data_IF_756634490328
#
_entry.id   IF_756634490328
#
_cell.length_a   1.000
_cell.length_b   1.000
_cell.length_c   1.000
_cell.angle_alpha   90.00
_cell.angle_beta   90.00
_cell.angle_gamma   90.00
#
_symmetry.space_group_name_H-M   'P 1'
#
loop_
_entity.id
_entity.type
_entity.pdbx_description
1 polymer ?
#
# COMPACT_ATOMS: atom_id res chain seq x y z
N UNK A 1 -8.09 97.58 -12.89
CA UNK A 1 -8.32 96.64 -12.77
C UNK A 1 -7.65 95.41 -13.81
N UNK A 2 -7.53 94.80 -12.70
CA UNK A 2 -7.33 93.37 -13.37
C UNK A 2 -7.55 92.51 -12.09
N UNK A 3 -8.50 91.23 -12.53
CA UNK A 3 -8.95 90.46 -11.68
C UNK A 3 -8.26 89.29 -11.61
N UNK A 4 -7.21 88.88 -10.71
CA UNK A 4 -6.82 87.43 -10.28
C UNK A 4 -8.15 86.77 -9.76
N UNK A 5 -8.44 85.35 -11.09
CA UNK A 5 -9.04 84.54 -10.23
C UNK A 5 -8.37 83.43 -9.61
N UNK A 6 -8.69 82.72 -8.07
CA UNK A 6 -8.29 81.74 -7.09
C UNK A 6 -8.39 80.24 -8.01
N UNK A 7 -7.14 79.55 -7.66
CA UNK A 7 -7.29 78.46 -8.49
C UNK A 7 -7.87 76.76 -8.05
N UNK A 8 -8.46 76.46 -9.24
CA UNK A 8 -9.25 75.08 -8.49
C UNK A 8 -9.17 74.32 -7.58
N UNK A 9 -9.46 73.74 -6.71
CA UNK A 9 -8.99 73.13 -5.62
C UNK A 9 -8.15 71.63 -6.73
N UNK A 10 -7.22 71.24 -6.12
CA UNK A 10 -6.51 69.64 -6.12
C UNK A 10 -7.15 68.79 -6.58
N UNK A 11 -6.70 68.12 -7.30
CA UNK A 11 -8.08 66.14 -7.50
C UNK A 11 -7.46 65.57 -6.80
N UNK A 12 -8.17 64.92 -5.42
CA UNK A 12 -7.69 63.90 -4.58
C UNK A 12 -6.66 62.64 -5.82
N UNK A 13 -5.55 62.26 -5.18
CA UNK A 13 -4.78 61.70 -6.12
C UNK A 13 -4.98 59.94 -6.07
N UNK A 14 -4.77 59.25 -7.11
CA UNK A 14 -5.54 57.87 -6.89
C UNK A 14 -5.13 56.98 -5.39
N UNK A 15 -5.74 56.27 -5.59
CA UNK A 15 -5.75 55.12 -4.55
C UNK A 15 -4.48 53.98 -4.77
N UNK A 16 -3.22 54.29 -4.27
CA UNK A 16 -2.27 53.22 -4.41
C UNK A 16 -2.72 52.19 -3.59
N UNK A 17 -1.75 51.00 -4.41
CA UNK A 17 -2.53 49.63 -4.20
C UNK A 17 -1.65 49.18 -2.77
N UNK A 18 -1.25 49.50 -2.32
CA UNK A 18 -0.41 49.08 -1.09
C UNK A 18 -1.28 49.63 0.34
N UNK A 19 -1.92 51.09 0.18
CA UNK A 19 -2.67 51.36 0.86
C UNK A 19 -4.14 50.52 0.41
N UNK A 20 -4.51 49.64 -0.04
CA UNK A 20 -5.84 49.06 -0.63
C UNK A 20 -5.64 48.25 0.06
N UNK A 21 -4.31 47.07 0.34
CA UNK A 21 -3.88 46.21 1.05
C UNK A 21 -4.23 46.27 2.38
N UNK A 22 -3.23 47.12 3.18
CA UNK A 22 -3.03 47.54 4.49
C UNK A 22 -4.57 47.64 5.03
N UNK A 23 -5.80 48.51 3.98
CA UNK A 23 -6.90 48.78 4.40
C UNK A 23 -7.84 47.36 4.47
N UNK A 24 -7.84 46.98 3.98
CA UNK A 24 -8.22 45.36 3.82
C UNK A 24 -8.11 44.22 4.85
N UNK A 25 -6.84 44.50 5.10
CA UNK A 25 -6.37 44.13 6.55
C UNK A 25 -6.68 44.59 7.58
N UNK A 26 -7.26 45.53 7.96
CA UNK A 26 -7.70 46.85 8.91
C UNK A 26 -9.17 47.14 9.03
N UNK A 27 -10.11 46.56 8.16
CA UNK A 27 -11.71 46.63 8.12
C UNK A 27 -12.36 46.27 9.16
N UNK A 28 -13.29 47.02 9.81
CA UNK A 28 -13.97 45.97 10.70
C UNK A 28 -15.35 45.00 10.00
N UNK A 29 -15.12 45.01 8.02
CA UNK A 29 -15.60 44.49 7.54
C UNK A 29 -15.74 42.47 7.64
N UNK A 30 -16.76 41.57 8.25
CA UNK A 30 -16.33 40.39 8.43
C UNK A 30 -16.20 39.55 6.79
N UNK A 31 -16.71 40.14 5.63
CA UNK A 31 -15.69 39.70 4.48
C UNK A 31 -14.53 40.12 4.36
N UNK A 32 -13.86 41.36 4.57
CA UNK A 32 -12.50 41.44 4.14
C UNK A 32 -11.76 40.60 5.28
N UNK A 33 -11.95 40.08 6.36
CA UNK A 33 -11.32 39.30 7.26
C UNK A 33 -11.63 37.83 6.80
N UNK A 34 -12.96 37.25 6.20
CA UNK A 34 -13.09 35.88 5.58
C UNK A 34 -11.73 35.90 4.06
N UNK A 35 -11.88 37.05 3.69
CA UNK A 35 -10.92 37.13 2.42
C UNK A 35 -9.18 37.10 2.46
N UNK A 36 -9.35 37.65 3.97
CA UNK A 36 -7.98 37.34 4.21
C UNK A 36 -7.34 35.90 4.94
N UNK A 37 -7.85 35.45 5.51
CA UNK A 37 -8.03 34.19 6.18
C UNK A 37 -8.16 33.26 5.03
N UNK A 38 -9.01 33.19 3.82
CA UNK A 38 -9.04 32.70 2.63
C UNK A 38 -7.87 32.89 1.84
N UNK A 39 -7.31 33.66 1.63
CA UNK A 39 -5.95 34.01 1.22
C UNK A 39 -5.14 33.21 2.05
N UNK A 40 -4.62 33.27 3.26
CA UNK A 40 -3.90 32.93 3.81
C UNK A 40 -4.00 31.46 3.98
N UNK A 41 -4.96 31.02 3.70
CA UNK A 41 -5.28 29.54 3.33
C UNK A 41 -4.89 28.72 1.91
N UNK A 42 -4.70 29.62 1.31
CA UNK A 42 -3.92 29.53 -0.24
C UNK A 42 -2.64 29.49 0.04
N UNK A 43 -1.99 30.20 0.46
CA UNK A 43 -0.73 30.47 1.25
C UNK A 43 0.15 29.25 1.89
N UNK A 44 -0.97 28.63 3.24
CA UNK A 44 -0.40 27.58 3.91
C UNK A 44 -0.34 26.42 2.78
N UNK A 45 -1.06 26.06 1.63
CA UNK A 45 -0.78 25.20 1.12
C UNK A 45 0.32 25.02 0.33
N UNK A 46 1.31 26.15 0.10
CA UNK A 46 2.77 25.45 -0.58
C UNK A 46 3.31 25.53 0.64
N UNK A 47 3.42 25.46 2.15
CA UNK A 47 4.63 24.56 2.65
C UNK A 47 3.59 23.57 3.21
N UNK A 48 2.41 23.25 2.84
CA UNK A 48 1.40 22.27 3.22
C UNK A 48 2.19 20.81 2.19
N UNK A 49 1.95 21.85 0.53
CA UNK A 49 2.61 20.94 -1.06
C UNK A 49 4.18 20.06 -0.59
N UNK A 50 4.96 20.97 -0.29
CA UNK A 50 6.05 20.83 0.53
C UNK A 50 6.25 19.69 1.46
N UNK A 51 6.03 19.45 2.42
CA UNK A 51 5.59 18.52 3.06
C UNK A 51 4.76 17.56 2.36
N UNK A 52 4.06 17.35 1.61
CA UNK A 52 3.60 16.11 1.00
C UNK A 52 4.80 16.01 -0.11
N UNK A 53 5.78 16.97 -0.60
CA UNK A 53 6.63 16.01 -1.20
C UNK A 53 7.60 15.58 -0.44
N UNK A 54 8.18 16.35 0.94
CA UNK A 54 8.98 14.93 1.60
C UNK A 54 8.18 13.91 1.90
N UNK A 55 6.76 13.87 2.37
CA UNK A 55 6.25 12.43 2.58
C UNK A 55 6.51 11.69 1.13
N UNK A 56 6.99 12.02 0.44
CA UNK A 56 6.93 11.34 -1.45
C UNK A 56 8.19 10.66 -1.72
N UNK A 57 9.29 11.86 -1.09
CA UNK A 57 10.51 11.21 -1.14
C UNK A 57 10.85 9.95 -0.02
N UNK A 58 10.19 10.36 1.24
CA UNK A 58 10.30 9.46 2.19
C UNK A 58 9.95 7.78 1.96
N UNK A 59 8.72 8.30 0.67
CA UNK A 59 7.77 6.50 -0.03
C UNK A 59 8.97 6.11 -1.06
N UNK A 60 9.81 6.96 -1.59
CA UNK A 60 10.49 6.78 -2.47
C UNK A 60 11.65 5.74 -1.58
N UNK A 61 12.53 6.44 -0.66
CA UNK A 61 13.56 6.09 -0.07
C UNK A 61 12.89 4.25 0.45
N UNK A 62 11.42 4.32 1.34
CA UNK A 62 10.97 3.06 1.48
C UNK A 62 10.92 2.10 0.55
N UNK A 63 10.81 2.07 -0.94
CA UNK A 63 10.56 1.56 -1.52
C UNK A 63 12.37 1.07 -1.89
N UNK A 64 13.38 2.08 -2.14
CA UNK A 64 14.32 1.70 -2.50
C UNK A 64 15.24 0.78 -1.54
N UNK A 65 14.92 0.68 -0.33
CA UNK A 65 15.33 0.39 1.18
C UNK A 65 14.53 -1.05 0.86
N UNK A 66 13.32 -1.44 0.33
CA UNK A 66 12.51 -2.43 0.40
C UNK A 66 12.97 -3.18 -0.35
N UNK A 67 13.48 -2.62 -1.84
CA UNK A 67 14.14 -2.88 -3.28
C UNK A 67 16.02 -3.70 -3.06
N UNK A 68 16.63 -3.05 -1.76
CA UNK A 68 17.84 -3.10 -1.35
C UNK A 68 18.03 -4.56 -0.14
N UNK A 69 16.96 -4.68 0.55
CA UNK A 69 16.60 -5.73 1.12
C UNK A 69 16.46 -7.07 0.38
N UNK A 70 15.66 -6.54 -0.63
CA UNK A 70 14.91 -8.04 -1.39
C UNK A 70 16.20 -8.30 -2.47
N UNK A 71 17.35 -7.71 -2.77
CA UNK A 71 17.96 -7.89 -3.40
C UNK A 71 19.52 -8.67 -3.03
N UNK A 72 19.30 -8.13 -1.40
CA UNK A 72 20.34 -9.05 -0.13
C UNK A 72 19.47 -10.47 0.47
N UNK A 73 18.17 -10.03 0.75
CA UNK A 73 17.79 -11.60 1.20
C UNK A 73 17.18 -12.76 -0.34
N UNK A 74 15.92 -12.23 -0.69
CA UNK A 74 15.21 -12.84 -1.73
C UNK A 74 13.70 -11.82 -1.94
N UNK A 75 13.58 -11.59 -2.88
CA UNK A 75 12.17 -10.64 -4.00
C UNK A 75 11.14 -11.36 -3.18
N UNK A 76 10.27 -10.94 -3.85
CA UNK A 76 9.01 -11.61 -3.54
C UNK A 76 8.78 -12.69 -4.49
N UNK A 77 8.15 -14.15 -4.04
CA UNK A 77 8.11 -14.90 -4.70
C UNK A 77 7.10 -16.04 -5.41
N UNK A 78 7.07 -16.39 -6.43
CA UNK A 78 6.35 -17.18 -7.46
C UNK A 78 6.73 -18.74 -7.21
N UNK A 79 6.16 -19.40 -6.61
CA UNK A 79 6.29 -21.14 -7.06
C UNK A 79 5.33 -21.36 -7.94
N UNK A 80 6.12 -21.91 -9.05
CA UNK A 80 5.32 -22.85 -9.64
C UNK A 80 6.03 -24.23 -10.32
N UNK A 81 5.16 -25.30 -9.75
CA UNK A 81 5.56 -26.63 -9.57
C UNK A 81 4.76 -27.64 -8.37
N UNK A 82 4.86 -28.86 -8.71
CA UNK A 82 5.91 -29.47 -9.94
C UNK A 82 5.62 -29.90 -11.77
N UNK A 83 6.34 -30.13 -12.55
CA UNK A 83 5.83 -30.59 -13.59
C UNK A 83 6.97 -31.31 -14.13
N UNK A 84 6.34 -32.39 -14.96
CA UNK A 84 6.97 -33.42 -15.63
C UNK A 84 7.82 -32.74 -17.34
N UNK A 85 8.88 -32.63 -17.52
CA UNK A 85 9.15 -32.44 -18.57
C UNK A 85 9.94 -33.48 -19.65
N UNK A 86 9.21 -33.78 -20.92
CA UNK A 86 10.09 -35.01 -21.10
C UNK A 86 10.36 -33.94 -22.84
N UNK A 87 11.61 -34.11 -23.16
CA UNK A 87 12.34 -33.88 -23.99
C UNK A 87 11.57 -34.91 -25.47
N UNK A 88 11.93 -34.74 -26.24
CA UNK A 88 11.37 -35.71 -27.96
C UNK A 88 11.79 -34.92 -29.31
N UNK A 89 12.01 -36.07 -30.00
CA UNK A 89 12.77 -35.30 -31.35
C UNK A 89 11.50 -35.84 -32.89
N UNK A 90 11.13 -35.03 -33.36
CA UNK A 90 10.37 -35.76 -34.69
C UNK A 90 11.30 -36.25 -35.45
N UNK A 91 10.78 -37.23 -36.05
CA UNK A 91 11.03 -38.15 -37.06
C UNK A 91 12.08 -38.08 -38.49
N UNK A 92 11.44 -36.86 -38.30
CA UNK A 92 11.69 -35.54 -39.84
C UNK A 92 12.88 -34.70 -39.13
N UNK A 93 12.92 -34.49 -38.23
CA UNK A 93 13.73 -32.91 -37.44
C UNK A 93 14.68 -33.24 -36.53
N UNK A 94 15.72 -32.33 -36.54
CA UNK A 94 16.98 -32.49 -35.74
C UNK A 94 16.66 -31.70 -34.86
N UNK A 95 15.30 -30.91 -34.27
CA UNK A 95 15.41 -30.11 -33.46
C UNK A 95 14.53 -31.10 -31.97
N UNK A 96 15.01 -30.35 -31.12
CA UNK A 96 14.55 -31.01 -29.25
C UNK A 96 13.53 -30.14 -28.99
N UNK A 97 12.60 -31.13 -28.81
CA UNK A 97 11.52 -29.92 -27.85
C UNK A 97 11.12 -30.97 -26.82
N UNK A 98 10.26 -30.32 -26.18
CA UNK A 98 9.75 -30.57 -24.74
C UNK A 98 8.45 -30.67 -24.76
N UNK A 99 7.76 -32.01 -24.14
CA UNK A 99 6.45 -31.86 -23.67
C UNK A 99 6.13 -31.52 -21.98
N UNK A 100 5.76 -31.12 -21.27
CA UNK A 100 5.43 -30.51 -20.29
C UNK A 100 3.94 -31.34 -19.80
N UNK A 101 3.92 -31.94 -18.33
CA UNK A 101 2.47 -32.36 -18.18
C UNK A 101 2.57 -32.24 -16.74
N UNK A 102 1.62 -31.54 -16.58
CA UNK A 102 1.29 -30.79 -15.29
C UNK A 102 0.74 -32.27 -14.39
N UNK A 103 0.50 -31.48 -12.75
CA UNK A 103 -0.19 -32.72 -11.84
C UNK A 103 -1.57 -33.23 -12.03
N UNK A 104 -2.29 -34.39 -12.03
CA UNK A 104 -3.59 -34.24 -11.72
C UNK A 104 -4.06 -33.94 -10.54
N UNK A 105 -3.62 -34.46 -9.50
CA UNK A 105 -3.73 -33.98 -8.33
C UNK A 105 -2.44 -32.74 -7.50
N UNK A 106 -2.74 -31.51 -7.38
CA UNK A 106 -1.63 -30.93 -6.16
C UNK A 106 -2.00 -30.72 -5.28
N UNK A 107 -1.07 -30.93 -3.90
CA UNK A 107 -1.54 -30.97 -3.06
C UNK A 107 -0.47 -29.89 -2.22
N UNK A 108 -0.40 -28.58 -1.96
CA UNK A 108 0.78 -27.58 -1.20
C UNK A 108 -0.08 -27.18 0.52
N UNK A 109 0.71 -27.95 1.40
CA UNK A 109 1.01 -27.35 2.66
C UNK A 109 2.12 -26.23 3.18
N UNK A 110 1.75 -25.17 3.19
CA UNK A 110 2.90 -24.13 3.39
C UNK A 110 3.15 -23.46 4.90
N UNK A 111 3.98 -23.40 5.15
CA UNK A 111 4.38 -22.72 6.77
C UNK A 111 5.24 -21.52 6.22
N UNK A 112 4.19 -20.36 6.88
CA UNK A 112 5.50 -18.81 6.54
C UNK A 112 5.79 -18.56 8.05
N UNK A 113 7.24 -18.37 8.06
CA UNK A 113 7.40 -18.00 9.15
C UNK A 113 8.05 -16.32 9.03
N UNK A 114 7.50 -15.20 9.15
CA UNK A 114 7.84 -13.65 8.59
C UNK A 114 8.61 -13.05 9.77
N UNK A 115 9.84 -12.34 9.36
CA UNK A 115 10.98 -11.70 10.13
C UNK A 115 11.08 -10.13 9.99
N UNK A 116 10.83 -9.39 10.38
CA UNK A 116 11.03 -7.95 10.22
C UNK A 116 12.75 -7.50 9.96
N UNK A 117 13.36 -7.12 8.94
CA UNK A 117 14.56 -6.41 8.79
C UNK A 117 14.82 -5.12 8.21
N UNK A 118 15.50 -5.04 8.82
CA UNK A 118 15.37 -3.03 9.32
C UNK A 118 16.78 -2.79 7.76
N UNK A 119 16.40 -1.52 7.27
CA UNK A 119 17.35 -0.63 6.14
C UNK A 119 17.31 0.52 6.83
N UNK A 120 18.44 1.48 7.42
CA UNK A 120 18.04 2.18 8.05
C UNK A 120 16.64 2.44 8.86
N UNK A 121 15.64 3.62 8.66
CA UNK A 121 14.64 3.72 9.63
C UNK A 121 13.16 3.33 8.70
N UNK A 122 13.69 2.19 7.80
CA UNK A 122 12.89 1.39 6.93
C UNK A 122 12.88 -0.01 7.50
N UNK A 123 11.23 -0.71 7.68
CA UNK A 123 11.26 -2.72 7.91
C UNK A 123 10.73 -2.75 7.12
N UNK A 124 11.08 -3.90 6.34
CA UNK A 124 11.07 -4.69 5.33
C UNK A 124 10.27 -6.41 5.75
N UNK A 125 9.49 -6.67 5.85
CA UNK A 125 8.85 -7.86 5.93
C UNK A 125 9.51 -9.06 4.68
N UNK A 126 10.29 -9.90 5.21
CA UNK A 126 10.72 -10.61 4.91
C UNK A 126 10.18 -12.05 5.51
N UNK A 127 10.48 -13.26 4.94
CA UNK A 127 10.23 -14.41 5.49
C UNK A 127 10.87 -15.97 5.17
N UNK A 128 10.63 -16.69 5.64
CA UNK A 128 11.39 -18.11 5.51
C UNK A 128 9.86 -18.61 5.36
N UNK A 129 9.45 -19.41 3.97
CA UNK A 129 8.39 -20.36 3.87
C UNK A 129 9.14 -21.90 3.48
N UNK A 130 8.44 -22.73 4.12
CA UNK A 130 8.57 -24.41 3.97
C UNK A 130 7.26 -24.48 3.44
N UNK A 131 7.49 -25.35 2.08
CA UNK A 131 6.27 -25.65 1.23
C UNK A 131 6.38 -27.43 1.33
N UNK A 132 5.32 -28.16 2.23
CA UNK A 132 5.45 -29.52 1.48
C UNK A 132 4.41 -29.82 0.45
N UNK A 133 4.88 -30.15 -0.64
CA UNK A 133 3.93 -30.60 -2.19
C UNK A 133 4.20 -31.83 -2.10
N UNK A 134 3.05 -32.51 -2.39
CA UNK A 134 2.56 -33.61 -2.80
C UNK A 134 1.78 -33.99 -4.52
N UNK A 135 2.28 -34.07 -4.91
CA UNK A 135 1.85 -34.54 -7.03
C UNK A 135 1.62 -35.77 -7.08
N UNK A 136 0.47 -35.97 -7.76
CA UNK A 136 0.16 -36.95 -8.72
C UNK A 136 0.32 -36.91 -9.91
N UNK A 137 1.04 -37.89 -10.67
CA UNK A 137 0.68 -37.23 -12.70
C UNK A 137 0.12 -38.11 -12.98
N UNK A 138 -0.54 -38.45 -14.43
CA UNK A 138 -1.26 -39.36 -15.43
C UNK A 138 -0.52 -39.43 -16.36
N UNK A 139 1.05 -40.43 -16.16
CA UNK A 139 2.13 -40.48 -17.41
C UNK A 139 1.84 -41.09 -18.60
N UNK A 140 0.66 -41.56 -18.74
CA UNK A 140 -0.09 -42.21 -19.85
C UNK A 140 -1.07 -41.33 -20.84
N UNK A 141 -0.69 -39.88 -20.69
CA UNK A 141 -0.95 -38.93 -21.46
C UNK A 141 0.13 -38.83 -22.44
N UNK A 142 1.01 -38.74 -21.44
CA UNK A 142 2.57 -38.70 -22.46
C UNK A 142 2.63 -39.31 -23.39
N UNK A 143 2.46 -41.00 -23.11
CA UNK A 143 2.64 -42.07 -24.30
C UNK A 143 1.73 -41.59 -25.22
N UNK A 144 0.43 -41.27 -25.62
CA UNK A 144 -0.39 -40.75 -26.16
C UNK A 144 0.14 -39.89 -27.29
N UNK A 145 0.85 -38.77 -26.91
CA UNK A 145 1.43 -37.85 -27.82
C UNK A 145 2.57 -38.41 -28.56
N UNK A 146 3.36 -39.47 -27.99
CA UNK A 146 4.27 -40.16 -28.19
C UNK A 146 3.91 -40.76 -29.52
N UNK A 147 2.71 -41.32 -29.89
CA UNK A 147 2.72 -41.73 -30.72
C UNK A 147 2.23 -41.08 -32.48
N UNK A 148 2.50 -39.95 -32.52
CA UNK A 148 2.18 -39.52 -33.09
C UNK A 148 3.24 -38.86 -34.40
N UNK A 149 4.49 -39.84 -33.96
CA UNK A 149 6.14 -40.01 -34.55
C UNK A 149 7.01 -39.44 -34.00
N UNK A 150 6.67 -38.90 -32.81
CA UNK A 150 7.86 -38.29 -32.12
C UNK A 150 8.49 -39.24 -31.03
N UNK A 151 9.74 -38.99 -30.98
CA UNK A 151 10.67 -39.83 -30.16
C UNK A 151 10.81 -39.81 -29.10
N UNK A 152 10.00 -40.21 -28.23
CA UNK A 152 10.75 -39.44 -26.90
C UNK A 152 11.92 -40.09 -26.33
N UNK A 153 12.64 -39.10 -25.42
CA UNK A 153 13.61 -39.38 -24.44
C UNK A 153 13.15 -39.44 -23.89
N UNK A 154 12.74 -40.65 -22.74
CA UNK A 154 12.70 -41.28 -21.49
C UNK A 154 13.76 -41.25 -20.46
N UNK A 155 14.88 -41.40 -20.88
CA UNK A 155 16.01 -41.01 -19.76
C UNK A 155 16.44 -39.89 -19.73
N UNK A 156 16.07 -39.10 -20.87
CA UNK A 156 16.04 -37.50 -20.36
C UNK A 156 14.87 -36.78 -19.83
N UNK A 157 13.89 -37.69 -19.40
CA UNK A 157 12.62 -36.94 -18.51
C UNK A 157 13.11 -36.11 -17.20
N UNK A 158 12.59 -35.54 -16.40
CA UNK A 158 12.78 -34.94 -15.75
C UNK A 158 11.62 -34.22 -15.05
N UNK A 159 11.89 -33.96 -14.02
CA UNK A 159 10.51 -32.92 -12.84
C UNK A 159 11.36 -31.41 -12.47
N UNK A 160 10.32 -30.77 -12.89
CA UNK A 160 11.02 -29.40 -13.02
C UNK A 160 10.18 -28.81 -12.00
N UNK A 161 10.22 -27.43 -11.10
CA UNK A 161 9.93 -26.51 -10.28
C UNK A 161 10.30 -25.55 -11.01
N UNK A 162 9.67 -24.42 -10.89
CA UNK A 162 9.61 -23.01 -11.26
C UNK A 162 9.69 -21.79 -10.02
N UNK A 163 10.72 -21.38 -9.63
CA UNK A 163 10.82 -20.31 -8.65
C UNK A 163 10.86 -18.83 -9.19
N UNK A 164 10.82 -17.96 -8.84
CA UNK A 164 11.42 -16.70 -9.08
C UNK A 164 12.62 -15.79 -9.15
N UNK A 165 13.46 -16.65 -7.90
CA UNK A 165 14.89 -16.72 -7.62
C UNK A 165 15.57 -18.40 -7.03
N UNK A 166 16.02 -19.14 -7.68
CA UNK A 166 16.28 -20.30 -7.15
C UNK A 166 17.34 -19.89 -5.96
N UNK A 167 18.18 -18.84 -6.09
CA UNK A 167 19.05 -18.62 -4.57
C UNK A 167 18.55 -18.23 -3.07
N UNK A 168 17.44 -17.97 -3.39
CA UNK A 168 15.75 -17.81 -2.25
C UNK A 168 16.54 -19.21 -1.70
N UNK A 169 16.73 -20.30 -2.02
CA UNK A 169 16.32 -22.18 -1.91
C UNK A 169 17.66 -21.86 -0.55
N UNK A 170 16.85 -22.61 0.57
CA UNK A 170 18.23 -23.11 1.91
C UNK A 170 17.91 -24.74 1.76
N UNK A 171 16.55 -25.23 1.29
CA UNK A 171 16.89 -26.73 1.49
C UNK A 171 15.84 -27.09 0.59
N UNK A 172 16.10 -28.21 -0.02
CA UNK A 172 14.93 -29.12 -1.13
C UNK A 172 15.25 -30.49 -1.04
N UNK A 173 14.09 -31.36 -0.89
CA UNK A 173 13.90 -32.45 -1.05
C UNK A 173 13.74 -32.99 -2.13
N UNK A 174 13.62 -34.19 -2.93
CA UNK A 174 12.45 -34.99 -3.37
C UNK A 174 12.67 -36.53 -3.60
N UNK A 175 11.40 -37.16 -3.54
CA UNK A 175 11.19 -38.28 -3.26
C UNK A 175 10.20 -38.68 -4.86
N UNK A 176 10.39 -39.70 -5.90
CA UNK A 176 9.44 -39.79 -6.69
C UNK A 176 9.41 -41.55 -6.52
N UNK A 177 7.66 -41.66 -6.47
CA UNK A 177 7.30 -42.98 -5.88
C UNK A 177 8.28 -43.59 -4.84
N UNK A 178 8.87 -43.34 -3.50
CA UNK A 178 9.18 -43.54 -2.81
C UNK A 178 11.09 -43.87 -2.80
N UNK A 179 11.48 -43.31 -4.09
CA UNK A 179 12.72 -43.46 -4.84
C UNK A 179 13.33 -41.53 -4.25
N UNK A 180 14.79 -41.26 -3.90
CA UNK A 180 15.06 -40.24 -3.74
C UNK A 180 15.65 -39.94 -4.52
N UNK A 181 15.51 -38.65 -5.30
CA UNK A 181 16.17 -38.14 -6.24
C UNK A 181 16.94 -36.72 -5.79
N UNK A 182 17.77 -36.33 -6.54
CA UNK A 182 18.52 -35.42 -6.02
C UNK A 182 18.31 -34.29 -6.93
N UNK A 183 18.01 -32.47 -6.48
CA UNK A 183 18.17 -31.63 -7.42
C UNK A 183 19.05 -31.03 -8.00
N UNK A 184 19.18 -30.43 -9.30
CA UNK A 184 20.35 -29.56 -9.68
C UNK A 184 19.40 -28.59 -10.53
N UNK A 185 20.27 -27.52 -11.26
CA UNK A 185 19.74 -26.80 -11.89
C UNK A 185 19.23 -27.13 -12.84
N UNK A 186 17.65 -26.74 -13.55
CA UNK A 186 16.68 -26.56 -14.64
C UNK A 186 17.34 -26.07 -15.75
N UNK A 187 16.69 -26.02 -16.76
CA UNK A 187 16.53 -24.97 -18.07
C UNK A 187 15.70 -23.84 -17.97
N UNK A 188 14.82 -23.68 -16.93
CA UNK A 188 14.06 -22.75 -16.62
C UNK A 188 13.10 -22.20 -17.68
N UNK A 189 12.56 -21.27 -17.43
CA UNK A 189 12.28 -20.36 -18.31
C UNK A 189 12.55 -18.70 -18.29
N UNK A 190 12.31 -17.69 -19.75
CA UNK A 190 12.40 -16.46 -19.59
C UNK A 190 12.22 -15.51 -18.42
N UNK A 191 10.87 -16.23 -17.67
CA UNK A 191 10.16 -15.38 -16.33
C UNK A 191 10.46 -16.07 -14.78
N UNK A 192 10.94 -17.55 -14.87
CA UNK A 192 11.43 -18.69 -13.61
C UNK A 192 12.27 -18.94 -13.85
N UNK A 193 12.75 -19.55 -12.87
CA UNK A 193 14.30 -20.76 -12.58
C UNK A 193 13.69 -21.59 -12.75
N UNK A 194 14.56 -22.50 -12.80
CA UNK A 194 14.29 -23.64 -12.19
C UNK A 194 15.13 -24.88 -11.47
N UNK A 195 14.45 -25.73 -10.67
CA UNK A 195 15.18 -26.82 -10.03
C UNK A 195 15.17 -28.18 -10.93
N UNK A 196 15.77 -29.14 -10.98
CA UNK A 196 15.41 -30.13 -12.24
C UNK A 196 15.97 -31.63 -11.73
N UNK A 197 15.25 -32.91 -11.40
CA UNK A 197 15.37 -34.11 -11.13
C UNK A 197 15.13 -34.52 -12.29
N UNK A 198 16.45 -35.50 -12.26
CA UNK A 198 16.35 -36.57 -13.60
C UNK A 198 15.54 -37.24 -13.20
N UNK A 199 14.73 -38.47 -14.02
CA UNK A 199 13.99 -39.66 -13.60
C UNK A 199 14.23 -40.50 -14.65
N UNK A 200 14.78 -40.49 -15.25
CA UNK A 200 15.83 -41.32 -16.00
C UNK A 200 15.72 -42.48 -15.68
N UNK A 201 15.80 -43.08 -14.59
CA UNK A 201 15.89 -44.10 -13.50
C UNK A 201 15.12 -45.05 -13.09
N UNK A 202 13.56 -43.98 -13.38
CA UNK A 202 12.35 -44.49 -13.17
C UNK A 202 11.54 -45.07 -13.47
N UNK A 203 12.15 -45.47 -14.97
CA UNK A 203 11.27 -45.96 -16.78
C UNK A 203 9.83 -45.23 -16.08
N UNK A 204 9.55 -44.47 -17.17
CA UNK A 204 8.47 -43.38 -16.81
C UNK A 204 7.24 -44.25 -18.03
N UNK A 205 8.09 -44.55 -19.18
CA UNK A 205 7.69 -44.97 -20.24
C UNK A 205 6.44 -46.58 -19.73
N UNK A 206 6.86 -47.12 -18.68
CA UNK A 206 5.93 -48.43 -18.33
C UNK A 206 5.08 -47.91 -16.71
N UNK A 207 4.92 -46.95 -16.46
CA UNK A 207 4.20 -46.56 -15.69
C UNK A 207 2.86 -45.61 -15.86
N UNK A 208 1.61 -46.30 -15.71
CA UNK A 208 0.53 -45.56 -15.60
C UNK A 208 0.24 -44.12 -14.61
N UNK A 209 0.90 -43.93 -13.49
CA UNK A 209 0.82 -42.95 -12.55
C UNK A 209 2.24 -42.77 -11.84
N UNK A 210 2.45 -41.19 -11.30
CA UNK A 210 3.49 -40.84 -10.74
C UNK A 210 3.15 -40.38 -9.41
N UNK A 211 3.44 -40.69 -8.73
CA UNK A 211 3.77 -39.68 -7.18
C UNK A 211 4.79 -39.08 -6.85
N UNK A 212 4.90 -37.84 -6.86
CA UNK A 212 6.05 -36.34 -6.53
C UNK A 212 5.49 -36.52 -4.96
N UNK A 213 6.92 -35.96 -4.33
CA UNK A 213 6.64 -35.49 -2.51
C UNK A 213 7.96 -34.99 -2.68
N UNK A 214 7.58 -33.71 -2.53
CA UNK A 214 9.02 -32.96 -1.37
C UNK A 214 9.01 -31.71 -1.24
N UNK A 215 10.17 -31.63 0.19
CA UNK A 215 10.10 -30.68 1.24
C UNK A 215 10.61 -29.45 0.46
N UNK A 216 10.26 -28.07 0.21
CA UNK A 216 11.09 -27.06 -0.13
C UNK A 216 11.33 -25.75 0.87
N UNK A 217 12.30 -25.53 1.37
CA UNK A 217 12.38 -24.19 1.92
C UNK A 217 13.21 -23.42 1.67
N UNK A 218 12.22 -22.07 1.35
CA UNK A 218 12.63 -20.74 0.37
C UNK A 218 12.62 -19.32 1.91
N UNK A 219 13.42 -18.05 1.34
CA UNK A 219 13.39 -17.26 2.16
C UNK A 219 12.74 -16.59 0.82
N UNK A 220 11.89 -15.27 1.25
CA UNK A 220 11.33 -14.14 0.57
C UNK A 220 11.02 -12.84 0.63
N UNK A 221 10.73 -11.91 0.34
CA UNK A 221 10.30 -10.67 1.20
C UNK A 221 8.48 -10.09 0.45
N UNK A 222 7.79 -9.65 1.40
CA UNK A 222 7.06 -9.34 1.19
C UNK A 222 5.87 -10.15 0.55
N UNK A 223 5.77 -10.56 -0.60
CA UNK A 223 4.37 -11.51 -1.17
C UNK A 223 4.75 -13.19 -1.87
N UNK A 224 4.54 -14.02 -1.30
CA UNK A 224 4.68 -15.31 -1.77
C UNK A 224 3.31 -15.90 -2.86
N UNK A 225 3.59 -16.40 -3.95
CA UNK A 225 2.31 -16.74 -5.02
C UNK A 225 2.62 -17.90 -5.66
N UNK A 226 1.70 -18.92 -5.56
CA UNK A 226 1.17 -20.05 -6.11
C UNK A 226 0.59 -20.24 -7.30
N UNK A 227 1.02 -20.80 -7.95
CA UNK A 227 0.66 -20.97 -9.66
C UNK A 227 0.03 -22.43 -9.46
N UNK A 228 -1.60 -22.90 -9.52
CA UNK A 228 -2.08 -23.73 -9.94
C UNK A 228 -1.95 -25.07 -10.76
N UNK A 229 -0.99 -25.51 -10.89
CA UNK A 229 -0.56 -26.21 -12.09
C UNK A 229 -1.84 -28.16 -11.99
N UNK A 230 -2.12 -28.21 -10.58
CA UNK A 230 -2.57 -29.15 -11.15
C UNK A 230 -4.16 -29.26 -11.38
N UNK A 231 -4.65 -30.33 -12.13
CA UNK A 231 -6.31 -30.56 -12.43
C UNK A 231 -7.08 -30.25 -11.22
N UNK A 232 -7.13 -30.59 -10.40
CA UNK A 232 -7.27 -30.11 -8.90
C UNK A 232 -6.15 -29.65 -7.98
N UNK A 233 -6.49 -28.12 -7.80
CA UNK A 233 -4.73 -27.46 -6.94
C UNK A 233 -5.96 -27.91 -5.41
N UNK A 234 -5.04 -27.74 -4.51
CA UNK A 234 -5.22 -27.64 -3.47
C UNK A 234 -4.16 -27.11 -2.33
N UNK A 235 -4.20 -25.73 -1.90
CA UNK A 235 -2.85 -25.43 -0.76
C UNK A 235 -3.70 -24.87 0.52
N UNK A 236 -2.90 -24.88 1.43
CA UNK A 236 -2.80 -24.18 2.73
C UNK A 236 -1.67 -23.63 2.65
N UNK A 237 -1.68 -21.95 3.43
CA UNK A 237 -0.71 -21.47 4.06
C UNK A 237 -1.54 -20.71 5.27
N UNK A 238 0.01 -21.22 6.01
CA UNK A 238 0.04 -20.59 7.39
C UNK A 238 0.62 -19.88 7.90
N UNK A 239 0.62 -18.48 8.36
CA UNK A 239 1.85 -17.34 9.43
C UNK A 239 1.20 -17.01 10.67
N UNK A 240 2.13 -16.91 11.40
CA UNK A 240 2.03 -16.09 12.73
C UNK A 240 1.89 -14.34 12.56
N UNK A 241 1.16 -14.09 11.31
CA UNK A 241 1.34 -12.71 10.84
C UNK A 241 -0.64 -12.16 10.88
N UNK A 242 -0.54 -11.14 11.60
CA UNK A 242 -2.19 -10.40 11.75
C UNK A 242 -2.61 -9.93 10.45
N UNK A 243 -1.89 -9.39 9.51
CA UNK A 243 -2.29 -8.42 8.32
C UNK A 243 -1.60 -9.07 6.83
N UNK A 244 -2.61 -10.13 6.77
CA UNK A 244 -2.26 -10.99 5.38
C UNK A 244 -3.70 -10.23 4.71
N UNK A 245 -2.54 -9.93 3.15
CA UNK A 245 -3.88 -9.57 2.17
C UNK A 245 -3.50 -10.80 0.96
N UNK A 246 -4.53 -11.18 0.79
CA UNK A 246 -4.95 -12.00 -0.32
C UNK A 246 -4.87 -12.05 -1.73
N UNK A 247 -4.05 -12.28 -3.09
CA UNK A 247 -3.78 -11.67 -4.17
C UNK A 247 -4.04 -12.48 -5.41
N UNK A 248 -4.61 -12.52 -6.70
CA UNK A 248 -5.13 -13.35 -7.52
C UNK A 248 -6.64 -13.55 -7.21
N UNK A 249 -6.69 -15.36 -6.99
CA UNK A 249 -8.01 -15.64 -6.17
C UNK A 249 -7.84 -15.77 -4.94
N UNK A 250 -9.13 -15.65 -4.37
CA UNK A 250 -9.17 -15.46 -2.64
C UNK A 250 -9.79 -16.43 -2.35
N UNK A 251 -9.18 -16.92 -1.14
CA UNK A 251 -8.93 -18.44 -0.24
C UNK A 251 -10.83 -18.98 -0.19
N UNK A 252 -10.74 -20.06 -0.31
CA UNK A 252 -12.35 -21.03 -0.38
C UNK A 252 -12.75 -20.39 1.14
N UNK A 253 -11.52 -20.57 2.30
CA UNK A 253 -11.37 -20.47 3.97
C UNK A 253 -10.58 -19.72 4.06
N UNK A 254 -10.67 -18.65 5.20
CA UNK A 254 -9.61 -18.32 5.81
C UNK A 254 -10.02 -17.52 7.37
N UNK A 255 -8.94 -17.99 8.19
CA UNK A 255 -9.27 -17.31 9.47
C UNK A 255 -8.02 -16.12 9.74
N UNK A 256 -7.94 -14.98 10.02
CA UNK A 256 -7.24 -14.32 10.57
C UNK A 256 -7.49 -13.58 12.16
N UNK A 257 -6.61 -13.76 12.93
CA UNK A 257 -6.52 -13.42 14.05
C UNK A 257 -5.42 -12.52 14.66
N UNK A 258 -5.50 -12.22 15.56
CA UNK A 258 -4.04 -11.46 15.94
C UNK A 258 -2.41 -12.17 16.37
N UNK A 259 -2.98 -13.54 16.65
CA UNK A 259 -1.90 -14.36 17.15
C UNK A 259 -1.24 -15.03 14.62
N UNK A 260 -2.35 -14.93 14.10
CA UNK A 260 -1.59 -15.16 12.34
C UNK A 260 -3.22 -15.33 11.76
N UNK A 261 -2.52 -15.79 10.37
CA UNK A 261 -3.99 -16.21 9.37
C UNK A 261 -3.47 -17.94 9.22
N UNK A 262 -4.25 -18.49 8.96
CA UNK A 262 -4.38 -19.60 7.90
C UNK A 262 -5.36 -19.67 6.80
N UNK A 263 -5.43 -20.05 5.83
CA UNK A 263 -5.95 -19.57 4.51
C UNK A 263 -5.90 -20.80 3.40
N UNK A 264 -6.74 -21.68 2.68
CA UNK A 264 -7.24 -22.74 2.18
C UNK A 264 -7.43 -22.23 0.74
N UNK A 265 -7.24 -22.31 -0.30
CA UNK A 265 -7.72 -22.53 -1.59
C UNK A 265 -7.69 -23.77 -2.17
N UNK A 266 -8.69 -23.95 -2.99
CA UNK A 266 -9.16 -25.17 -4.22
C UNK A 266 -9.58 -24.87 -5.32
N UNK A 267 -8.45 -24.86 -6.02
CA UNK A 267 -8.54 -24.74 -7.44
C UNK A 267 -8.82 -25.79 -8.80
N UNK A 268 -10.21 -26.11 -9.55
CA UNK A 268 -10.57 -26.91 -10.30
C UNK A 268 -9.56 -26.45 -12.00
N UNK A 269 -9.24 -27.23 -12.73
CA UNK A 269 -8.88 -27.08 -13.86
C UNK A 269 -10.11 -26.10 -14.96
N UNK A 270 -11.26 -26.74 -14.47
CA UNK A 270 -12.38 -25.72 -15.53
C UNK A 270 -12.31 -24.22 -15.07
N UNK A 271 -11.51 -23.55 -13.60
CA UNK A 271 -11.20 -22.56 -13.63
C UNK A 271 -9.62 -21.87 -14.06
N UNK A 272 -9.16 -22.21 -14.99
CA UNK A 272 -8.25 -22.26 -15.47
C UNK A 272 -7.87 -22.06 -16.98
N UNK A 273 -7.47 -21.04 -17.67
CA UNK A 273 -7.58 -20.49 -19.29
C UNK A 273 -6.48 -21.49 -19.59
N UNK A 274 -5.96 -22.57 -19.24
CA UNK A 274 -4.67 -23.90 -19.80
C UNK A 274 -5.18 -24.82 -19.35
N UNK A 275 -4.44 -25.53 -20.60
CA UNK A 275 -4.67 -27.54 -20.68
C UNK A 275 -3.80 -28.22 -19.74
N UNK A 276 -3.94 -29.22 -19.26
CA UNK A 276 -2.93 -30.06 -18.75
C UNK A 276 -1.51 -30.44 -19.23
N UNK A 277 -1.50 -30.53 -20.09
CA UNK A 277 -0.58 -30.77 -21.47
C UNK A 277 0.00 -30.00 -22.10
N UNK A 278 1.11 -29.55 -22.56
CA UNK A 278 1.50 -28.86 -23.63
C UNK A 278 3.09 -29.36 -24.54
N UNK A 279 3.05 -28.59 -25.38
CA UNK A 279 3.96 -28.84 -26.66
C UNK A 279 4.87 -27.89 -26.75
N UNK A 280 6.05 -27.40 -26.38
CA UNK A 280 6.76 -26.67 -26.56
C UNK A 280 7.29 -26.07 -27.97
N UNK A 281 6.60 -27.05 -28.87
CA UNK A 281 6.96 -26.87 -30.91
C UNK A 281 5.33 -26.00 -30.80
N UNK A 282 4.58 -26.22 -30.15
CA UNK A 282 3.48 -25.29 -30.38
C UNK A 282 3.69 -23.54 -30.47
N UNK A 283 2.96 -23.17 -31.41
CA UNK A 283 3.01 -21.24 -31.62
C UNK A 283 2.03 -20.69 -30.55
N UNK A 284 1.54 -21.75 -29.33
CA UNK A 284 0.91 -20.97 -28.08
C UNK A 284 1.54 -21.59 -26.75
N UNK A 285 3.18 -22.06 -27.35
CA UNK A 285 3.52 -22.68 -26.07
C UNK A 285 3.81 -20.63 -25.43
N UNK A 286 4.28 -20.00 -25.50
CA UNK A 286 4.65 -18.52 -25.26
C UNK A 286 3.46 -17.97 -24.19
N UNK A 287 2.41 -18.01 -24.78
CA UNK A 287 1.02 -17.90 -24.96
C UNK A 287 0.50 -18.40 -23.49
N UNK A 288 0.89 -20.02 -23.29
CA UNK A 288 0.59 -20.70 -22.65
C UNK A 288 1.38 -20.96 -21.04
N UNK A 289 3.31 -20.55 -21.41
CA UNK A 289 3.69 -20.28 -20.05
C UNK A 289 3.37 -19.10 -19.40
N UNK A 290 2.91 -17.73 -19.98
CA UNK A 290 2.41 -16.48 -19.68
C UNK A 290 0.87 -16.46 -18.66
N UNK A 291 0.33 -17.15 -19.63
CA UNK A 291 -0.96 -17.27 -19.06
C UNK A 291 -1.01 -18.20 -17.66
N UNK A 292 -0.14 -19.01 -17.61
CA UNK A 292 0.46 -19.88 -16.71
C UNK A 292 0.59 -19.17 -15.20
N UNK A 293 1.54 -17.97 -15.52
CA UNK A 293 2.16 -17.22 -14.36
C UNK A 293 0.97 -16.17 -13.90
N UNK A 294 0.15 -15.91 -14.77
CA UNK A 294 -0.96 -14.99 -14.32
C UNK A 294 -1.97 -15.64 -13.68
N UNK A 295 -2.13 -16.88 -13.49
CA UNK A 295 -2.82 -17.86 -12.87
C UNK A 295 -2.58 -18.00 -11.25
N UNK A 296 -1.49 -17.01 -11.07
CA UNK A 296 -0.84 -17.49 -9.52
C UNK A 296 -1.41 -16.36 -8.66
N UNK A 297 -1.45 -17.11 -7.73
CA UNK A 297 -2.72 -17.01 -6.04
C UNK A 297 -2.17 -16.99 -5.00
N UNK A 298 -2.11 -16.00 -4.15
CA UNK A 298 -1.00 -16.22 -2.78
C UNK A 298 -1.66 -14.78 -1.72
N UNK A 299 -0.33 -14.53 -1.09
CA UNK A 299 -0.68 -14.14 0.11
C UNK A 299 0.78 -12.95 0.09
N UNK A 300 -0.03 -11.67 0.44
CA UNK A 300 1.21 -10.37 0.62
C UNK A 300 1.17 -10.35 2.47
N UNK A 301 2.31 -10.26 3.23
CA UNK A 301 2.30 -9.47 4.05
C UNK A 301 2.59 -8.17 4.55
N UNK A 302 1.50 -7.71 4.62
CA UNK A 302 1.60 -6.15 4.95
C UNK A 302 2.13 -5.71 6.02
N UNK A 303 2.75 -4.63 6.14
CA UNK A 303 3.09 -4.03 7.12
C UNK A 303 1.92 -3.25 8.06
N UNK A 304 1.70 -4.02 9.28
CA UNK A 304 0.34 -3.40 9.99
C UNK A 304 0.18 -2.55 10.39
N UNK A 305 1.37 -1.18 10.02
CA UNK A 305 1.07 0.19 10.18
C UNK A 305 1.94 0.45 9.35
N UNK A 306 1.16 1.54 8.25
CA UNK A 306 2.31 2.18 7.20
C UNK A 306 1.43 3.55 7.47
N UNK A 307 2.89 4.03 8.32
CA UNK A 307 3.19 5.27 8.82
C UNK A 307 3.22 6.30 7.82
N UNK A 308 3.99 6.14 6.65
CA UNK A 308 3.80 6.74 5.46
C UNK A 308 2.45 6.79 4.50
N UNK A 309 1.60 5.43 4.69
CA UNK A 309 0.22 5.76 4.35
C UNK A 309 -0.26 6.88 4.86
N UNK A 310 -0.61 6.55 6.02
CA UNK A 310 -1.92 7.22 7.00
C UNK A 310 -1.54 8.56 6.76
N UNK A 311 0.24 8.85 6.90
CA UNK A 311 0.46 10.59 7.15
C UNK A 311 0.13 11.25 5.28
N UNK A 312 0.59 10.42 4.41
CA UNK A 312 -0.29 10.94 3.43
C UNK A 312 -1.55 11.35 3.11
N UNK A 313 -2.91 10.47 3.99
CA UNK A 313 -4.18 10.35 4.03
C UNK A 313 -4.14 11.80 5.00
N UNK A 314 -3.39 12.10 5.60
CA UNK A 314 -3.87 13.28 6.85
C UNK A 314 -3.31 14.63 5.61
N UNK A 315 -2.17 14.44 5.24
CA UNK A 315 -1.70 15.87 4.37
C UNK A 315 -2.75 16.33 2.91
N UNK A 316 -3.33 15.12 2.22
CA UNK A 316 -5.01 15.21 1.59
C UNK A 316 -5.68 15.93 1.95
N UNK A 317 -5.80 15.67 3.62
CA UNK A 317 -6.72 16.39 4.09
C UNK A 317 -6.57 17.67 5.19
N UNK A 318 -5.44 17.88 4.80
CA UNK A 318 -4.59 18.79 5.38
C UNK A 318 -5.13 20.16 4.73
N UNK A 319 -5.70 20.42 3.27
CA UNK A 319 -6.78 22.09 3.34
C UNK A 319 -7.51 22.32 3.77
N UNK A 320 -8.82 20.92 4.40
CA UNK A 320 -9.60 20.79 5.07
C UNK A 320 -9.56 21.12 6.53
N UNK A 321 -8.28 21.18 7.16
CA UNK A 321 -7.90 21.03 8.25
C UNK A 321 -7.56 22.88 8.50
N UNK A 322 -6.99 23.09 7.53
CA UNK A 322 -6.27 24.76 7.63
C UNK A 322 -7.72 25.50 7.96
N UNK A 323 -8.59 25.14 6.22
CA UNK A 323 -9.82 25.66 6.34
C UNK A 323 -10.67 26.08 7.30
N UNK A 324 -11.22 24.68 7.94
CA UNK A 324 -11.75 24.54 9.31
C UNK A 324 -11.35 25.19 10.72
N UNK A 325 -9.66 24.89 10.58
CA UNK A 325 -9.52 25.65 11.87
C UNK A 325 -9.48 27.27 11.66
N UNK A 326 -9.31 27.75 10.47
CA UNK A 326 -9.55 29.19 10.46
C UNK A 326 -11.28 29.90 10.45
N UNK A 327 -12.00 28.87 10.26
CA UNK A 327 -13.32 28.89 10.69
C UNK A 327 -13.70 29.03 12.07
N UNK A 328 -13.40 28.11 12.49
CA UNK A 328 -12.77 27.77 13.96
C UNK A 328 -12.29 29.34 14.53
N UNK A 329 -11.58 29.83 14.31
CA UNK A 329 -10.73 31.15 14.61
C UNK A 329 -11.50 32.19 14.61
N UNK A 330 -11.96 32.31 13.31
CA UNK A 330 -13.23 33.12 13.04
C UNK A 330 -14.44 33.57 14.08
N UNK A 331 -15.05 32.11 14.34
CA UNK A 331 -16.22 32.21 15.25
C UNK A 331 -15.88 32.23 16.44
N UNK A 332 -14.76 32.09 16.91
CA UNK A 332 -14.06 31.84 18.24
C UNK A 332 -13.75 34.18 18.21
N UNK A 333 -13.32 34.43 17.24
CA UNK A 333 -13.26 35.82 17.25
C UNK A 333 -14.75 36.78 17.12
N UNK A 334 -16.14 36.03 16.50
CA UNK A 334 -16.82 36.76 16.48
C UNK A 334 -17.56 36.95 18.14
N UNK A 335 -17.25 35.55 18.64
CA UNK A 335 -17.71 34.98 20.11
C UNK A 335 -17.06 35.93 21.03
N UNK A 336 -16.02 36.04 21.24
CA UNK A 336 -15.26 37.00 22.10
C UNK A 336 -14.79 38.35 21.73
N UNK A 337 -15.76 38.76 20.80
CA UNK A 337 -15.59 40.27 20.11
C UNK A 337 -13.97 40.78 20.14
N UNK A 338 -12.92 40.01 20.30
CA UNK A 338 -11.64 40.72 19.68
C UNK A 338 -10.93 40.52 18.72
N UNK A 339 -9.58 41.11 18.14
CA UNK A 339 -9.49 41.62 16.36
C UNK A 339 -7.98 40.74 16.45
N UNK A 340 -7.58 40.19 16.09
CA UNK A 340 -6.23 39.31 16.15
C UNK A 340 -5.70 40.06 15.07
N UNK A 341 -4.28 40.33 14.62
CA UNK A 341 -3.24 40.63 14.07
C UNK A 341 -3.53 39.84 12.57
N UNK A 342 -3.66 40.00 11.63
CA UNK A 342 -3.32 38.91 10.36
C UNK A 342 -2.33 38.10 10.71
N UNK A 343 -0.91 38.40 11.14
CA UNK A 343 0.06 37.76 11.71
C UNK A 343 -0.17 36.54 12.58
N UNK A 344 -1.11 36.71 13.33
CA UNK A 344 -1.44 35.71 14.16
C UNK A 344 -2.03 34.62 13.66
N UNK A 345 -2.84 34.80 13.07
CA UNK A 345 -3.30 33.97 11.91
C UNK A 345 -2.24 32.93 11.11
N UNK A 346 -1.19 33.94 10.47
CA UNK A 346 0.14 32.87 9.79
C UNK A 346 0.48 32.30 10.48
N UNK A 347 0.89 32.45 12.37
CA UNK A 347 1.40 31.93 12.86
C UNK A 347 0.63 30.73 13.54
N UNK A 348 -0.39 30.96 13.85
CA UNK A 348 -1.54 29.55 14.19
C UNK A 348 -1.09 28.49 12.60
N UNK A 349 -1.57 29.14 11.42
CA UNK A 349 -1.67 28.14 10.31
C UNK A 349 0.00 27.83 9.97
N UNK A 350 0.80 28.54 10.44
CA UNK A 350 2.64 27.79 10.04
C UNK A 350 2.54 26.38 11.33
N UNK A 351 1.64 26.85 12.75
CA UNK A 351 2.17 25.51 13.22
C UNK A 351 1.34 24.20 12.91
N UNK A 352 0.14 24.74 12.54
CA UNK A 352 -0.63 23.45 11.72
C UNK A 352 0.26 23.00 10.60
N UNK A 353 0.96 23.71 10.17
CA UNK A 353 1.74 22.96 8.71
C UNK A 353 2.83 22.06 9.85
N UNK A 354 3.11 22.79 11.02
CA UNK A 354 4.53 21.86 11.57
C UNK A 354 4.15 20.83 12.21
N UNK A 355 2.73 20.36 12.38
CA UNK A 355 2.18 19.31 12.98
C UNK A 355 2.38 18.20 12.20
N UNK A 356 2.32 18.17 10.57
CA UNK A 356 2.70 17.20 9.55
C UNK A 356 3.86 16.87 9.68
N UNK A 357 4.84 17.60 10.09
CA UNK A 357 6.14 17.39 10.16
C UNK A 357 6.47 16.41 11.31
N UNK A 358 6.15 17.00 12.39
CA UNK A 358 5.84 16.48 13.89
C UNK A 358 5.69 14.74 13.73
N UNK A 359 4.36 14.50 13.14
CA UNK A 359 2.97 13.75 12.91
C UNK A 359 4.32 12.87 11.83
N UNK A 360 4.77 12.64 11.24
CA UNK A 360 5.48 12.04 10.70
C UNK A 360 7.04 11.85 11.00
N UNK A 361 7.79 12.80 11.73
CA UNK A 361 8.82 12.16 12.20
C UNK A 361 8.47 11.34 13.48
N UNK A 362 7.81 11.67 14.34
CA UNK A 362 7.43 10.23 15.17
C UNK A 362 6.91 9.24 15.46
N UNK A 363 6.38 9.32 14.03
CA UNK A 363 5.10 8.24 13.71
C UNK A 363 6.28 7.20 13.31
N UNK A 364 7.46 7.18 12.69
CA UNK A 364 8.01 6.70 12.07
C UNK A 364 9.38 5.78 13.89
N UNK A 365 8.75 6.48 14.71
CA UNK A 365 9.43 6.00 16.20
C UNK A 365 8.87 5.04 16.79
N UNK A 366 7.28 5.58 16.68
CA UNK A 366 6.50 4.81 18.02
C UNK A 366 4.99 4.76 17.30
N UNK A 367 4.87 4.70 15.84
CA UNK A 367 4.03 4.46 15.23
C UNK A 367 2.78 5.76 15.02
N UNK A 368 1.53 5.40 14.72
CA UNK A 368 0.89 6.77 13.83
C UNK A 368 0.50 7.20 14.77
N UNK A 369 -0.75 5.91 15.78
CA UNK A 369 -1.74 6.69 17.09
C UNK A 369 -0.84 7.20 17.90
N UNK A 370 0.05 6.92 18.24
CA UNK A 370 1.01 7.93 19.19
C UNK A 370 1.62 8.74 19.16
N UNK A 371 1.93 9.30 17.55
CA UNK A 371 2.45 10.06 17.45
C UNK A 371 1.38 11.26 16.65
N UNK A 372 -0.19 10.88 16.50
CA UNK A 372 -1.03 12.06 16.62
C UNK A 372 -0.89 12.35 17.48
N UNK A 373 -1.23 12.08 18.20
CA UNK A 373 -1.54 12.32 19.98
C UNK A 373 -0.71 13.42 20.44
N UNK A 374 0.73 12.80 20.07
CA UNK A 374 1.19 13.69 20.58
C UNK A 374 2.00 15.13 20.21
N UNK A 375 2.07 14.59 18.00
CA UNK A 375 1.55 16.10 17.87
C UNK A 375 0.47 16.56 17.61
N UNK A 376 -0.98 16.71 17.78
CA UNK A 376 -1.98 17.12 18.01
C UNK A 376 -1.71 18.13 19.28
N UNK A 377 -1.59 17.27 20.67
CA UNK A 377 -1.62 17.95 21.69
C UNK A 377 -0.29 18.98 21.73
N UNK A 378 1.16 19.13 21.12
CA UNK A 378 2.22 19.73 20.97
C UNK A 378 1.47 20.99 20.44
N UNK A 379 0.63 21.20 19.48
CA UNK A 379 0.09 22.08 18.60
C UNK A 379 -1.28 22.74 19.41
N UNK A 380 -2.03 21.61 19.86
CA UNK A 380 -3.18 22.78 20.70
C UNK A 380 -2.81 23.42 22.01
N UNK A 381 -1.56 23.07 22.73
CA UNK A 381 -0.77 23.27 23.37
C UNK A 381 -0.53 24.94 23.26
N UNK A 382 0.42 24.90 22.17
CA UNK A 382 1.59 25.64 21.56
C UNK A 382 0.42 27.05 21.23
N UNK A 383 -0.50 26.44 20.66
CA UNK A 383 -1.65 27.25 19.87
C UNK A 383 -2.76 28.72 21.52
N UNK A 384 -2.92 27.31 22.34
CA UNK A 384 -3.59 27.70 23.36
C UNK A 384 -2.57 28.95 23.68
N UNK A 385 -1.56 28.10 24.61
CA UNK A 385 -0.20 29.02 25.58
C UNK A 385 -0.42 30.48 24.77
N UNK A 386 -0.18 30.22 23.11
CA UNK A 386 0.18 31.86 22.17
C UNK A 386 -1.07 32.49 22.52
N UNK A 387 -2.42 32.03 22.38
CA UNK A 387 -3.73 32.53 22.91
C UNK A 387 -3.70 33.36 24.38
N UNK A 388 -3.41 32.69 25.53
CA UNK A 388 -2.89 32.71 26.95
C UNK A 388 -2.07 33.82 27.01
N UNK A 389 -0.47 34.10 26.65
CA UNK A 389 0.30 34.86 26.80
C UNK A 389 0.18 36.48 26.36
N UNK A 390 -1.16 36.19 24.93
CA UNK A 390 -1.29 37.77 24.39
C UNK A 390 -2.21 38.68 25.59
N UNK A 391 -3.51 37.37 25.63
CA UNK A 391 -4.40 38.15 26.32
C UNK A 391 -4.29 38.59 27.55
N UNK A 392 -3.34 37.28 28.78
CA UNK A 392 -3.56 37.08 29.89
C UNK A 392 -4.48 36.77 30.31
N UNK A 393 -5.50 36.17 30.10
CA UNK A 393 -7.07 35.29 30.19
C UNK A 393 -6.85 34.13 30.04
N UNK A 394 -7.49 33.48 30.94
CA UNK A 394 -7.01 31.92 30.92
C UNK A 394 -8.52 31.42 30.39
N UNK A 395 -9.50 31.94 30.07
CA UNK A 395 -10.86 31.28 29.97
C UNK A 395 -10.97 31.41 28.46
N UNK A 396 -10.63 32.68 28.08
CA UNK A 396 -10.71 32.19 26.22
C UNK A 396 -10.00 31.34 25.73
N UNK A 397 -8.80 31.62 26.25
CA UNK A 397 -7.48 30.28 25.72
C UNK A 397 -7.85 29.15 25.88
N UNK A 398 -8.72 28.82 26.84
CA UNK A 398 -8.63 27.39 27.27
C UNK A 398 -10.27 26.77 26.30
N UNK A 399 -10.92 27.79 25.80
CA UNK A 399 -12.02 27.34 25.19
C UNK A 399 -11.52 27.43 23.59
N UNK A 400 -10.89 28.21 23.24
CA UNK A 400 -9.97 28.38 21.89
C UNK A 400 -9.25 26.32 21.70
N UNK A 401 -8.41 26.51 22.78
CA UNK A 401 -8.07 25.30 22.56
C UNK A 401 -9.10 23.69 23.18
N UNK A 402 -9.52 24.09 23.48
CA UNK A 402 -11.05 23.11 23.41
C UNK A 402 -11.27 22.94 22.01
N UNK A 403 -11.92 23.82 21.42
CA UNK A 403 -12.22 23.75 19.69
C UNK A 403 -11.05 23.04 19.26
N UNK A 404 -10.14 23.71 19.03
CA UNK A 404 -8.93 22.85 18.41
C UNK A 404 -8.86 21.63 18.49
N UNK A 405 -8.78 21.05 20.21
CA UNK A 405 -8.72 19.85 20.31
C UNK A 405 -9.83 18.91 19.43
N UNK A 406 -11.14 19.18 19.69
CA UNK A 406 -12.39 18.76 19.81
C UNK A 406 -12.30 18.82 17.97
N UNK A 407 -11.44 19.66 17.02
CA UNK A 407 -11.07 19.65 15.44
C UNK A 407 -10.22 18.49 15.11
N UNK A 408 -8.80 18.36 16.11
CA UNK A 408 -8.23 17.30 15.90
C UNK A 408 -8.77 16.20 16.12
N UNK A 409 -9.69 15.57 17.37
CA UNK A 409 -10.04 14.87 17.38
C UNK A 409 -10.69 13.70 16.57
N UNK A 410 -11.66 15.17 15.92
CA UNK A 410 -12.71 14.46 14.61
C UNK A 410 -12.08 14.25 13.76
N UNK A 411 -10.32 14.71 13.46
CA UNK A 411 -9.69 14.40 12.39
C UNK A 411 -9.46 13.06 12.78
N UNK A 412 -8.81 12.33 13.79
CA UNK A 412 -8.01 11.58 13.65
C UNK A 412 -9.65 10.16 13.64
N UNK A 413 -10.72 10.38 13.77
CA UNK A 413 -12.10 9.50 13.72
C UNK A 413 -11.83 9.40 11.78
N UNK A 414 -11.59 10.67 11.40
CA UNK A 414 -11.67 10.81 10.25
C UNK A 414 -10.88 10.01 9.28
N UNK A 415 -9.52 9.88 10.02
CA UNK A 415 -8.17 8.89 9.53
C UNK A 415 -8.26 7.66 9.49
N UNK A 416 -8.94 7.21 10.58
CA UNK A 416 -9.25 5.47 11.18
C UNK A 416 -10.36 5.29 9.96
N UNK A 417 -11.15 6.13 9.54
CA UNK A 417 -12.21 5.07 8.75
C UNK A 417 -11.85 5.39 7.54
N UNK A 418 -10.64 3.99 6.78
CA UNK A 418 -10.80 3.85 5.41
C UNK A 418 -12.50 4.18 4.31
N UNK A 419 -13.10 3.62 4.93
CA UNK A 419 -13.92 3.44 3.81
C UNK A 419 -15.05 4.16 3.68
N UNK A 420 -15.26 4.64 5.05
CA UNK A 420 -16.52 6.28 5.06
C UNK A 420 -15.94 7.11 5.57
N UNK A 421 -15.04 7.52 4.89
CA UNK A 421 -14.11 8.73 5.57
C UNK A 421 -14.70 9.99 4.15
N UNK A 422 -15.14 9.72 3.22
CA UNK A 422 -16.53 10.53 2.53
C UNK A 422 -17.82 10.76 3.31
N UNK A 423 -18.22 10.35 3.78
CA UNK A 423 -19.58 10.23 5.30
C UNK A 423 -19.40 11.10 5.85
N UNK A 424 -17.87 10.51 6.71
CA UNK A 424 -17.50 11.02 8.16
C UNK A 424 -16.94 12.58 8.24
N UNK A 425 -16.21 12.92 6.56
CA UNK A 425 -16.16 13.83 6.13
C UNK A 425 -16.89 15.47 6.00
N UNK A 426 -18.51 14.75 5.24
CA UNK A 426 -19.19 15.33 4.88
C UNK A 426 -20.36 15.68 5.79
N UNK A 427 -20.16 14.77 7.13
CA UNK A 427 -20.67 14.99 8.36
C UNK A 427 -19.79 15.62 9.09
N UNK A 428 -19.04 15.92 9.53
CA UNK A 428 -18.30 16.77 9.95
C UNK A 428 -18.23 18.21 9.40
N UNK A 429 -18.19 18.52 8.19
CA UNK A 429 -18.09 19.47 7.85
C UNK A 429 -19.60 20.15 7.62
N UNK A 430 -20.71 19.94 7.69
CA UNK A 430 -22.06 19.95 7.93
C UNK A 430 -21.97 20.38 9.24
N UNK A 431 -21.65 19.98 10.42
CA UNK A 431 -21.62 19.79 11.94
C UNK A 431 -21.37 21.47 11.80
N UNK A 432 -19.95 21.82 11.47
CA UNK A 432 -19.24 22.77 11.87
C UNK A 432 -19.86 24.44 10.86
N UNK A 433 -20.07 23.89 9.62
CA UNK A 433 -21.06 25.02 8.93
C UNK A 433 -22.47 25.21 9.84
N UNK A 434 -22.98 23.96 10.09
CA UNK A 434 -24.64 24.29 11.42
C UNK A 434 -24.09 24.99 12.49
N UNK A 435 -23.01 24.84 12.79
CA UNK A 435 -22.73 25.60 14.47
C UNK A 435 -22.21 27.36 13.61
N UNK A 436 -21.61 27.40 12.81
CA UNK A 436 -21.30 28.79 12.17
C UNK A 436 -22.64 29.51 12.14
N UNK A 437 -23.42 28.73 11.52
CA UNK A 437 -25.08 29.76 10.88
C UNK A 437 -25.16 29.50 12.37
N UNK A 438 -25.37 29.01 13.42
CA UNK A 438 -26.09 29.28 14.80
C UNK A 438 -25.61 30.60 14.81
N UNK A 439 -24.40 30.55 15.34
CA UNK A 439 -23.30 31.32 15.74
C UNK A 439 -23.71 32.85 14.92
N UNK A 440 -23.43 32.76 13.66
CA UNK A 440 -24.07 33.77 12.85
C UNK A 440 -25.06 34.63 12.77
N UNK A 441 -25.88 33.42 13.24
CA UNK A 441 -27.58 34.07 13.58
C UNK A 441 -27.60 35.73 14.26
N UNK A 442 -26.94 35.81 15.33
CA UNK A 442 -27.33 37.48 15.89
C UNK A 442 -26.44 38.75 15.41
N UNK A 443 -25.75 38.69 14.30
CA UNK A 443 -24.39 39.63 14.26
C UNK A 443 -25.26 40.78 13.73
N UNK A 444 -26.75 40.49 13.71
CA UNK A 444 -27.35 42.06 12.76
C UNK A 444 -28.64 42.43 13.90
N UNK A 445 -28.10 41.95 14.85
CA UNK A 445 -29.00 43.19 15.94
C UNK A 445 -28.57 44.52 16.43
N UNK A 446 -29.13 45.83 15.92
CA UNK A 446 -28.79 47.21 15.91
C UNK A 446 -28.58 47.31 18.12
N UNK A 447 -27.52 47.29 18.09
CA UNK A 447 -27.72 48.25 19.40
C UNK A 447 -28.84 48.96 19.80
N UNK A 448 -29.48 48.81 20.58
CA UNK A 448 -30.41 49.79 20.53
C UNK A 448 -30.05 50.08 22.14
N UNK A 449 -30.12 51.49 22.41
CA UNK A 449 -29.38 52.48 23.25
C UNK A 449 -29.57 52.12 24.63
#
# INVERSE_FOLDING_TARGET
MTDIAAPPPAANPPPQPRRQLASLLASDNLLARATVLGLLTLVLLIPLSMIGGVIADRRTYEAEATKGVSEAWSGPQVFAGPMIILPYRRAEGHSISMLTLLPEKLTIDGRIVPEQRRRGLFAVNVYNATLDVVAEFQTAELRSLTADGRLADWPAARLEVGLSDIRSIDSATVEVDGQKFDWGPGEGSSVLSALSAKLGTLALDGRETVSVRFSLSLAGSGKLSLVPLGRRTEVTLAAPWPAPSFTGRLPLSQTVDRDGFRARWSVSHLGRPFGQLSDGASLRYEWWAKTILESAFGVTLLTPVDAYRETDRAIKYGIMFIGLTFVACLLFEIATGTRPHAAQYGLIGLALCVFYLLLLSIAEQVGFALAYVISAAAVVVQATMYNWALRRRAGPALVFGAILAGLYAGLYVLLQLEDVALLTGSVLLFAVLSVAMWLTRNIHRPQTA
#
